data_IF_157757315057
#
_entry.id   IF_157757315057
#
_cell.length_a   1.000
_cell.length_b   1.000
_cell.length_c   1.000
_cell.angle_alpha   90.00
_cell.angle_beta   90.00
_cell.angle_gamma   90.00
#
_symmetry.space_group_name_H-M   'P 1'
#
loop_
_entity.id
_entity.type
_entity.pdbx_description
1 polymer ?
#
# COMPACT_ATOMS: atom_id res chain seq x y z
N UNK A 1 21.98 -17.56 14.09
CA UNK A 1 20.70 -16.11 13.70
C UNK A 1 21.31 -15.10 13.01
N UNK A 2 21.93 -14.15 13.53
CA UNK A 2 21.98 -12.66 13.51
C UNK A 2 23.11 -12.48 12.03
N UNK A 3 23.76 -13.39 11.82
CA UNK A 3 24.60 -13.18 10.60
C UNK A 3 23.66 -13.77 9.69
N UNK A 4 23.23 -14.01 8.87
CA UNK A 4 22.10 -14.71 7.86
C UNK A 4 21.26 -13.46 7.75
N UNK A 5 20.72 -12.76 8.57
CA UNK A 5 20.05 -12.02 8.02
C UNK A 5 21.00 -10.55 7.84
N UNK A 6 21.96 -10.71 8.02
CA UNK A 6 22.82 -9.35 7.58
C UNK A 6 23.33 -9.30 6.22
N UNK A 7 23.53 -10.80 5.91
CA UNK A 7 23.71 -11.28 4.32
C UNK A 7 23.00 -11.06 3.30
N UNK A 8 21.23 -11.32 3.93
CA UNK A 8 20.12 -10.90 2.95
C UNK A 8 19.90 -9.89 3.02
N UNK A 9 20.34 -8.61 3.95
CA UNK A 9 20.19 -6.97 4.25
C UNK A 9 21.40 -6.71 3.22
N UNK A 10 22.36 -7.08 3.18
CA UNK A 10 23.75 -7.06 2.29
C UNK A 10 23.38 -7.04 0.90
N UNK A 11 22.82 -8.50 0.50
CA UNK A 11 22.55 -8.83 -0.78
C UNK A 11 21.81 -7.82 -1.41
N UNK A 12 20.56 -7.23 -0.76
CA UNK A 12 19.51 -6.44 -0.98
C UNK A 12 19.88 -5.02 -1.34
N UNK A 13 21.02 -4.52 -0.62
CA UNK A 13 21.48 -3.33 -0.44
C UNK A 13 22.81 -3.22 -1.10
N UNK A 14 22.99 -4.75 -1.82
CA UNK A 14 24.31 -4.40 -2.98
C UNK A 14 23.52 -4.42 -4.55
N UNK A 15 21.99 -5.20 -4.29
CA UNK A 15 21.65 -5.25 -5.33
C UNK A 15 21.07 -4.00 -5.90
N UNK A 16 20.28 -3.46 -4.54
CA UNK A 16 20.25 -1.80 -4.71
C UNK A 16 21.04 -0.74 -5.77
N UNK A 17 22.76 -0.79 -5.47
CA UNK A 17 23.48 -0.15 -6.11
C UNK A 17 23.70 -0.63 -7.99
N UNK A 18 23.24 -1.99 -8.25
CA UNK A 18 23.50 -2.43 -9.45
C UNK A 18 22.42 -2.56 -10.52
N UNK A 19 21.35 -2.73 -10.19
CA UNK A 19 19.92 -3.30 -10.98
C UNK A 19 18.56 -3.16 -9.98
N UNK A 20 17.83 -2.24 -9.75
CA UNK A 20 16.37 -1.71 -9.24
C UNK A 20 15.47 -2.73 -9.91
N UNK A 21 15.56 -3.62 -9.87
CA UNK A 21 14.72 -4.92 -10.18
C UNK A 21 13.75 -5.19 -8.90
N UNK A 22 12.56 -4.38 -9.46
CA UNK A 22 11.50 -4.22 -8.45
C UNK A 22 10.54 -5.83 -8.63
N UNK A 23 10.75 -6.69 -7.85
CA UNK A 23 10.07 -7.89 -7.59
C UNK A 23 8.73 -7.96 -7.18
N UNK A 24 7.64 -8.11 -8.16
CA UNK A 24 6.01 -7.91 -8.15
C UNK A 24 5.70 -9.14 -7.95
N UNK A 25 4.70 -9.85 -7.36
CA UNK A 25 4.35 -11.21 -7.24
C UNK A 25 2.86 -10.67 -6.25
N UNK A 26 2.17 -11.77 -6.94
CA UNK A 26 0.64 -12.40 -6.42
C UNK A 26 0.35 -13.18 -5.82
N UNK A 27 0.38 -13.06 -4.61
CA UNK A 27 -0.51 -13.93 -3.86
C UNK A 27 -1.74 -14.45 -4.02
N UNK A 28 -2.08 -15.75 -3.71
CA UNK A 28 -3.41 -16.25 -3.63
C UNK A 28 -3.35 -17.06 -2.61
N UNK A 29 -3.62 -16.77 -1.30
CA UNK A 29 -3.66 -16.84 0.10
C UNK A 29 -5.05 -16.66 0.89
N UNK A 30 -5.97 -17.56 1.80
CA UNK A 30 -6.91 -17.55 2.60
C UNK A 30 -5.84 -17.43 4.15
N UNK A 31 -6.63 -16.85 5.00
CA UNK A 31 -6.33 -16.77 6.23
C UNK A 31 -6.31 -18.23 7.51
N UNK A 32 -6.84 -19.34 6.64
CA UNK A 32 -6.31 -20.52 7.30
C UNK A 32 -5.07 -20.83 6.70
N UNK A 33 -4.78 -20.79 5.09
CA UNK A 33 -3.02 -20.75 5.35
C UNK A 33 -1.90 -20.28 5.92
N UNK A 34 -2.05 -19.54 6.26
CA UNK A 34 -1.27 -18.80 7.18
C UNK A 34 -1.39 -19.00 8.19
N UNK A 35 -0.09 -19.48 9.26
CA UNK A 35 0.38 -19.46 10.36
C UNK A 35 -0.12 -18.70 11.38
N UNK A 36 -0.81 -18.74 12.42
CA UNK A 36 -1.42 -17.91 13.35
C UNK A 36 -0.19 -17.41 14.08
N UNK A 37 0.67 -15.48 14.39
CA UNK A 37 1.61 -14.98 14.49
C UNK A 37 0.51 -13.20 15.60
N UNK A 38 -0.86 -13.47 15.71
CA UNK A 38 -1.41 -13.01 16.41
C UNK A 38 -0.70 -11.69 17.44
N UNK A 39 -0.47 -12.09 18.44
CA UNK A 39 0.29 -11.74 19.17
C UNK A 39 1.41 -10.63 18.75
N UNK A 40 2.71 -10.51 18.08
CA UNK A 40 3.01 -10.23 17.70
C UNK A 40 2.91 -8.87 16.47
N UNK A 41 1.66 -9.63 16.04
CA UNK A 41 2.01 -8.31 14.72
C UNK A 41 1.18 -7.45 15.13
N UNK A 42 0.14 -7.36 15.58
CA UNK A 42 -0.56 -6.15 16.46
C UNK A 42 0.02 -5.51 16.87
N UNK A 43 1.32 -5.65 18.17
CA UNK A 43 2.39 -4.88 18.64
C UNK A 43 3.30 -3.74 17.34
N UNK A 44 3.47 -5.02 16.79
CA UNK A 44 4.76 -4.09 15.43
C UNK A 44 3.86 -3.45 14.87
N UNK A 45 2.91 -3.26 13.89
CA UNK A 45 2.23 -1.97 13.70
C UNK A 45 2.07 -0.86 14.95
N UNK A 46 1.70 -1.43 16.01
CA UNK A 46 1.25 -0.02 17.51
C UNK A 46 2.49 0.75 17.22
N UNK A 47 3.67 0.52 17.64
CA UNK A 47 4.53 0.62 17.73
C UNK A 47 5.34 2.01 16.91
N UNK A 48 4.36 1.87 15.19
CA UNK A 48 4.34 2.96 14.23
C UNK A 48 3.07 4.09 14.39
N UNK A 49 2.15 3.68 15.37
CA UNK A 49 1.02 4.11 15.19
C UNK A 49 1.68 5.60 15.97
N UNK A 50 1.84 5.23 17.11
CA UNK A 50 2.59 6.02 18.41
C UNK A 50 3.38 7.28 17.95
N UNK A 51 3.78 7.89 16.81
CA UNK A 51 4.45 8.81 15.78
C UNK A 51 3.30 10.02 15.43
N UNK A 52 1.84 9.41 14.61
CA UNK A 52 1.30 10.01 13.80
C UNK A 52 0.77 11.31 14.46
N UNK A 53 0.62 12.62 14.18
CA UNK A 53 -0.11 13.47 15.30
C UNK A 53 -1.60 13.72 14.62
N UNK A 54 -2.90 13.44 14.58
CA UNK A 54 -3.67 13.60 13.99
C UNK A 54 -4.28 14.88 13.96
N UNK A 55 -4.22 15.93 14.51
CA UNK A 55 -4.90 16.95 14.69
C UNK A 55 -4.48 17.60 13.36
N UNK A 56 -5.48 18.19 13.12
CA UNK A 56 -5.66 18.90 11.59
C UNK A 56 -4.98 20.59 12.06
N UNK A 57 -5.35 21.09 13.56
CA UNK A 57 -4.82 22.07 13.57
C UNK A 57 -3.54 22.45 13.83
N UNK A 58 -2.41 21.51 13.88
CA UNK A 58 -0.98 21.79 13.81
C UNK A 58 -0.72 22.42 12.48
N UNK A 59 -1.28 21.93 11.33
CA UNK A 59 -0.88 22.13 9.79
C UNK A 59 -1.97 23.52 9.52
N UNK A 60 -2.55 24.17 10.04
CA UNK A 60 -3.32 25.71 9.97
C UNK A 60 -2.25 26.69 10.07
N UNK A 61 -2.02 27.49 9.50
CA UNK A 61 -1.21 28.57 9.17
C UNK A 61 -2.28 29.99 9.98
N UNK A 62 -1.49 30.77 10.38
CA UNK A 62 -1.97 32.37 10.79
C UNK A 62 -4.04 32.45 9.97
N UNK A 63 -3.74 32.61 8.40
CA UNK A 63 -4.67 32.55 8.02
C UNK A 63 -5.21 31.60 8.00
N UNK A 64 -5.65 30.59 8.38
CA UNK A 64 -6.36 29.66 8.72
C UNK A 64 -6.13 28.33 7.55
N UNK A 65 -5.52 28.29 6.33
CA UNK A 65 -5.14 27.58 5.21
C UNK A 65 -4.10 26.52 5.92
N UNK A 66 -4.51 25.63 5.54
CA UNK A 66 -3.46 23.92 5.40
C UNK A 66 -2.37 23.78 4.65
N UNK A 67 -1.41 23.53 5.42
CA UNK A 67 -0.21 23.62 4.71
C UNK A 67 0.26 22.45 4.40
N UNK A 68 -0.37 21.70 2.99
CA UNK A 68 -1.07 20.29 2.34
C UNK A 68 0.42 19.20 2.85
N UNK A 69 1.47 20.01 2.59
CA UNK A 69 3.35 19.64 2.04
C UNK A 69 2.89 18.75 3.87
N UNK A 70 3.22 19.64 5.10
CA UNK A 70 3.23 19.51 6.13
C UNK A 70 2.70 18.00 6.70
N UNK A 71 1.10 18.31 5.95
CA UNK A 71 0.10 17.65 6.00
C UNK A 71 0.50 16.53 5.65
N UNK A 72 0.79 16.20 4.44
CA UNK A 72 1.13 14.60 3.95
C UNK A 72 2.50 14.15 4.19
N UNK A 73 3.00 14.94 4.71
CA UNK A 73 4.42 14.09 4.98
C UNK A 73 4.40 13.70 6.80
N UNK A 74 3.10 14.12 7.48
CA UNK A 74 2.76 13.63 8.76
C UNK A 74 1.83 12.70 8.99
N UNK A 75 0.58 13.11 8.38
CA UNK A 75 -0.46 11.58 7.68
C UNK A 75 0.18 11.30 7.03
N UNK A 76 0.52 10.60 6.49
CA UNK A 76 1.11 9.84 5.44
C UNK A 76 2.49 9.89 5.49
N UNK A 77 3.26 9.87 6.55
CA UNK A 77 4.55 9.96 6.60
C UNK A 77 5.17 8.66 5.93
N UNK A 78 6.33 8.77 5.33
CA UNK A 78 6.99 7.62 4.23
C UNK A 78 8.31 7.56 4.78
N UNK A 79 8.80 8.11 5.76
CA UNK A 79 10.37 8.05 5.99
C UNK A 79 10.17 6.59 6.87
N UNK A 80 9.92 5.81 6.83
CA UNK A 80 10.00 4.26 7.44
C UNK A 80 10.61 3.43 6.55
N UNK A 81 11.35 2.15 6.81
CA UNK A 81 12.28 1.54 6.15
C UNK A 81 11.51 0.21 5.93
N UNK A 82 10.64 -0.07 4.45
CA UNK A 82 9.99 -1.47 4.67
C UNK A 82 10.99 -1.90 3.34
N UNK A 83 10.20 -3.47 3.57
CA UNK A 83 11.10 -4.25 2.55
C UNK A 83 10.41 -4.97 1.46
N UNK A 84 8.90 -5.03 1.79
CA UNK A 84 7.53 -5.09 1.05
C UNK A 84 6.78 -4.36 1.39
N UNK A 85 5.98 -4.27 0.09
CA UNK A 85 4.73 -3.09 -0.19
C UNK A 85 3.44 -4.10 0.04
N UNK A 86 2.60 -4.19 0.79
CA UNK A 86 2.10 -5.34 0.95
C UNK A 86 0.19 -5.12 0.39
N UNK A 87 0.33 -4.78 -0.80
CA UNK A 87 -0.78 -4.38 -1.62
C UNK A 87 -2.74 -5.47 -1.03
N UNK A 88 -3.71 -4.59 -0.77
CA UNK A 88 -4.58 -6.13 -0.16
C UNK A 88 -5.75 -5.00 -0.31
N UNK A 89 -7.14 -5.80 -0.43
CA UNK A 89 -8.47 -5.20 0.17
C UNK A 89 -8.79 -4.81 1.95
N UNK A 90 -9.27 -3.81 2.17
CA UNK A 90 -9.68 -3.56 3.36
C UNK A 90 -10.30 -4.65 4.15
N UNK A 91 -11.26 -5.25 3.21
CA UNK A 91 -11.83 -6.65 4.00
C UNK A 91 -10.66 -7.62 4.61
N UNK A 92 -9.84 -7.35 3.95
CA UNK A 92 -8.24 -8.39 4.20
C UNK A 92 -7.42 -8.02 5.25
N UNK A 93 -7.49 -7.00 5.61
CA UNK A 93 -6.62 -6.43 6.37
C UNK A 93 -5.97 -7.40 7.93
N UNK A 94 -7.11 -8.20 8.22
CA UNK A 94 -6.83 -9.34 8.67
C UNK A 94 -5.59 -10.46 8.43
N UNK A 95 -5.72 -10.49 7.28
CA UNK A 95 -4.93 -11.58 6.27
C UNK A 95 -3.80 -10.89 5.90
N UNK A 96 -3.73 -9.32 5.50
CA UNK A 96 -2.35 -8.82 5.39
C UNK A 96 -1.53 -8.78 6.30
N UNK A 97 -2.37 -8.43 7.71
CA UNK A 97 -1.48 -8.43 9.08
C UNK A 97 -0.60 -10.06 9.52
N UNK A 98 -1.77 -10.86 9.46
CA UNK A 98 -1.01 -11.82 9.76
C UNK A 98 -0.04 -12.68 8.67
N UNK A 99 0.02 -12.41 7.12
CA UNK A 99 0.98 -12.27 6.58
C UNK A 99 2.07 -11.55 6.29
N UNK A 100 1.96 -10.09 7.25
CA UNK A 100 3.25 -9.47 7.76
C UNK A 100 4.50 -9.91 8.62
N UNK A 101 3.31 -10.37 9.72
CA UNK A 101 3.70 -11.43 10.50
C UNK A 101 4.87 -12.34 10.47
N UNK A 102 4.07 -13.50 9.28
CA UNK A 102 4.92 -14.56 9.02
C UNK A 102 6.17 -13.51 8.23
N UNK A 103 5.77 -13.17 7.15
CA UNK A 103 7.00 -12.40 6.47
C UNK A 103 8.31 -12.14 7.48
N UNK A 104 8.12 -11.00 8.60
CA UNK A 104 8.71 -10.92 9.27
C UNK A 104 9.38 -11.67 10.37
N UNK A 105 8.29 -12.70 10.94
CA UNK A 105 9.28 -14.10 12.03
C UNK A 105 10.16 -15.02 11.15
N UNK A 106 9.84 -15.32 9.70
CA UNK A 106 10.23 -16.84 8.89
C UNK A 106 11.20 -15.87 8.05
N UNK A 107 11.00 -14.96 7.59
CA UNK A 107 12.17 -14.32 6.42
C UNK A 107 12.85 -12.86 7.06
N UNK A 108 12.46 -12.29 8.16
CA UNK A 108 13.06 -11.24 8.51
C UNK A 108 12.55 -10.05 7.51
N UNK A 109 11.83 -9.84 6.94
CA UNK A 109 10.96 -8.73 6.26
C UNK A 109 10.20 -8.39 6.72
N UNK A 110 10.18 -6.69 6.87
CA UNK A 110 9.12 -5.88 7.22
C UNK A 110 8.20 -5.45 6.21
N UNK A 111 6.90 -5.78 5.92
CA UNK A 111 5.79 -5.50 5.02
C UNK A 111 5.43 -4.27 5.66
N UNK A 112 4.99 -2.79 4.72
CA UNK A 112 4.36 -2.07 4.82
C UNK A 112 2.65 -2.29 4.65
N UNK A 113 1.81 -2.03 5.36
CA UNK A 113 0.19 -1.86 5.71
C UNK A 113 -0.05 -0.98 5.40
N UNK A 114 -0.67 -0.43 4.44
CA UNK A 114 -1.34 1.32 4.34
C UNK A 114 -2.32 1.71 6.01
N UNK A 115 -3.03 0.56 5.44
CA UNK A 115 -4.32 0.71 6.16
C UNK A 115 -3.95 0.12 8.24
N UNK A 116 -2.70 -0.02 8.33
CA UNK A 116 -2.16 -0.06 9.56
C UNK A 116 -1.63 1.07 10.13
N UNK A 117 -0.62 1.93 8.87
CA UNK A 117 0.81 2.90 9.40
C UNK A 117 -0.68 4.22 8.91
N UNK A 118 -1.08 4.44 7.87
CA UNK A 118 -2.02 5.60 7.59
C UNK A 118 -3.25 5.66 8.51
N UNK A 119 -3.84 4.13 8.91
CA UNK A 119 -5.22 4.46 9.12
C UNK A 119 -6.21 4.78 7.70
N UNK A 120 -7.32 5.24 7.88
CA UNK A 120 -8.65 5.38 6.90
C UNK A 120 -7.68 7.09 5.92
N UNK A 121 -8.21 6.84 5.16
CA UNK A 121 -7.67 8.68 4.72
C UNK A 121 -9.24 9.39 4.64
N UNK A 122 -10.38 8.29 4.32
CA UNK A 122 -12.01 9.19 4.69
C UNK A 122 -11.69 9.45 5.94
N UNK A 123 -11.17 9.63 7.10
CA UNK A 123 -10.76 10.10 8.77
C UNK A 123 -10.35 11.62 8.37
N UNK A 124 -9.42 11.80 7.76
CA UNK A 124 -8.67 12.80 7.19
C UNK A 124 -9.39 13.50 6.45
N UNK A 125 -10.25 12.84 5.08
CA UNK A 125 -11.26 13.57 4.43
C UNK A 125 -12.31 13.79 5.05
N UNK A 126 -13.25 13.26 6.46
CA UNK A 126 -14.08 13.90 6.99
C UNK A 126 -14.17 14.75 7.95
N UNK A 127 -12.32 14.96 8.53
CA UNK A 127 -11.96 16.16 9.06
C UNK A 127 -11.51 17.09 8.49
N UNK A 128 -11.19 17.13 7.27
CA UNK A 128 -11.06 18.52 6.42
C UNK A 128 -12.66 18.65 5.84
N UNK A 129 -13.61 18.19 5.97
CA UNK A 129 -14.73 18.62 5.35
C UNK A 129 -15.49 19.07 6.20
N UNK A 130 -15.58 18.90 7.57
CA UNK A 130 -16.28 19.07 8.76
C UNK A 130 -16.04 20.54 8.66
N UNK A 131 -14.36 21.05 8.87
CA UNK A 131 -14.24 21.98 9.17
C UNK A 131 -14.45 23.37 7.89
N UNK A 132 -14.08 22.56 7.05
CA UNK A 132 -13.80 23.37 5.81
C UNK A 132 -14.87 23.65 4.42
N UNK A 133 -15.87 22.34 4.49
CA UNK A 133 -16.66 22.23 3.60
C UNK A 133 -18.36 22.48 3.65
N UNK A 134 -18.63 22.76 4.89
CA UNK A 134 -20.24 22.90 5.93
C UNK A 134 -20.65 23.73 5.15
N UNK A 135 -21.60 23.67 4.76
CA UNK A 135 -22.81 25.11 4.50
C UNK A 135 -22.92 25.76 5.95
N UNK A 136 -23.08 27.48 5.77
CA UNK A 136 -23.91 28.20 7.20
C UNK A 136 -24.49 27.21 7.60
N UNK A 137 -25.95 26.49 7.42
CA UNK A 137 -26.59 25.72 8.02
C UNK A 137 -25.97 25.08 8.86
N UNK A 138 -25.08 24.25 8.80
CA UNK A 138 -23.93 22.93 9.31
C UNK A 138 -24.67 21.94 8.85
N UNK A 139 -25.91 21.72 8.43
CA UNK A 139 -26.37 20.54 7.78
C UNK A 139 -25.96 19.57 6.93
N UNK A 140 -25.21 20.57 5.66
CA UNK A 140 -24.83 20.05 4.59
C UNK A 140 -23.39 20.44 4.19
N UNK A 141 -22.99 19.82 3.57
CA UNK A 141 -21.33 19.80 2.83
C UNK A 141 -22.00 20.86 1.04
N UNK A 142 -20.90 21.86 1.05
CA UNK A 142 -20.78 22.12 -0.38
C UNK A 142 -19.79 21.28 -0.81
N UNK A 143 -20.95 20.84 -2.32
CA UNK A 143 -20.15 19.59 -2.95
C UNK A 143 -18.93 20.56 -4.14
N UNK A 144 -18.92 21.71 -4.38
CA UNK A 144 -17.61 22.03 -4.97
C UNK A 144 -16.53 22.39 -3.55
N UNK A 145 -16.76 22.38 -2.78
CA UNK A 145 -15.41 22.49 -1.89
C UNK A 145 -15.07 20.64 -1.14
N UNK A 146 -15.97 20.33 -1.24
CA UNK A 146 -15.82 18.82 -0.78
C UNK A 146 -15.17 17.82 -2.45
N UNK A 147 -15.73 18.18 -3.46
CA UNK A 147 -14.95 18.01 -4.65
C UNK A 147 -13.19 18.58 -4.37
N UNK A 148 -12.87 19.51 -4.08
CA UNK A 148 -11.47 19.99 -3.83
C UNK A 148 -11.24 19.37 -2.39
N UNK A 149 -11.29 18.88 -1.66
CA UNK A 149 -11.02 18.30 -0.41
C UNK A 149 -10.73 16.72 -0.53
N UNK A 150 -11.39 16.54 -1.12
CA UNK A 150 -11.02 14.95 -1.89
C UNK A 150 -10.62 14.73 -2.77
N UNK A 151 -10.28 15.55 -3.70
CA UNK A 151 -9.35 15.64 -4.77
C UNK A 151 -7.79 15.87 -3.66
N UNK A 152 -7.55 16.83 -2.96
CA UNK A 152 -6.55 16.96 -2.24
C UNK A 152 -5.99 15.91 -1.12
N UNK A 153 -7.08 15.30 -0.42
CA UNK A 153 -6.75 13.84 0.36
C UNK A 153 -6.54 12.76 -0.55
N UNK A 154 -6.60 12.33 -1.78
CA UNK A 154 -6.48 11.33 -2.72
C UNK A 154 -5.64 11.17 -3.35
N UNK A 155 -4.78 13.04 -4.00
CA UNK A 155 -3.81 13.02 -4.21
C UNK A 155 -2.56 12.87 -3.26
N UNK A 156 -3.05 13.18 -2.20
CA UNK A 156 -1.60 13.06 -1.14
C UNK A 156 -1.27 11.69 -0.83
N UNK A 157 -2.50 11.38 -0.73
CA UNK A 157 -2.35 9.16 -0.67
C UNK A 157 -1.67 8.61 -1.90
N UNK A 158 -2.00 9.29 -2.51
CA UNK A 158 -1.53 8.36 -4.11
C UNK A 158 -0.28 8.51 -3.84
N UNK A 159 0.05 10.20 -4.05
CA UNK A 159 1.78 10.35 -3.90
C UNK A 159 2.82 9.38 -2.98
N UNK A 160 2.01 9.04 -1.81
CA UNK A 160 2.58 8.21 -0.72
C UNK A 160 2.62 7.06 -1.01
N UNK A 161 1.43 6.26 -1.40
CA UNK A 161 1.63 4.75 -1.63
C UNK A 161 2.43 4.63 -2.63
N UNK A 162 2.81 5.51 -4.03
CA UNK A 162 4.13 5.96 -5.16
C UNK A 162 5.16 5.60 -4.26
N UNK A 163 5.38 6.82 -3.26
CA UNK A 163 6.69 7.12 -2.70
C UNK A 163 6.93 5.66 -2.14
N UNK A 164 6.45 5.19 -1.24
CA UNK A 164 6.09 3.92 -0.52
C UNK A 164 6.69 2.93 -0.95
N UNK A 165 5.88 2.37 -2.03
CA UNK A 165 5.93 1.22 -3.16
C UNK A 165 7.36 1.25 -3.92
N UNK A 166 7.98 3.11 -4.18
CA UNK A 166 9.32 2.96 -4.63
C UNK A 166 10.32 2.84 -3.67
N UNK A 167 9.95 2.93 -2.61
CA UNK A 167 11.23 2.31 -1.41
C UNK A 167 11.23 1.20 -1.09
N UNK A 168 10.49 0.35 -1.36
CA UNK A 168 10.38 -1.06 -0.92
C UNK A 168 10.98 -2.03 -2.14
N UNK A 169 11.51 -3.26 -1.47
CA UNK A 169 12.03 -4.12 -2.65
C UNK A 169 11.10 -4.93 -3.47
N UNK A 170 9.70 -5.30 -2.88
CA UNK A 170 9.21 -6.14 -3.57
C UNK A 170 7.60 -5.36 -3.20
N UNK A 171 6.75 -5.71 -3.80
CA UNK A 171 5.23 -5.67 -4.01
C UNK A 171 4.55 -7.04 -4.32
N UNK A 172 3.50 -7.41 -2.92
CA UNK A 172 3.02 -8.26 -3.04
C UNK A 172 1.45 -8.02 -2.80
N UNK A 173 1.06 -8.49 -4.02
CA UNK A 173 -0.46 -8.02 -3.96
C UNK A 173 -1.33 -9.44 -3.37
N UNK A 174 -1.98 -9.25 -2.54
CA UNK A 174 -3.36 -10.16 -2.35
C UNK A 174 -4.43 -10.18 -3.04
N UNK A 175 -4.06 -11.15 -3.97
CA UNK A 175 -5.97 -11.76 -5.15
C UNK A 175 -6.16 -12.73 -4.27
N UNK A 176 -7.16 -12.23 -3.63
CA UNK A 176 -8.79 -13.10 -2.91
C UNK A 176 -10.01 -12.11 -3.70
N UNK A 177 -10.80 -13.08 -3.21
CA UNK A 177 -12.10 -12.52 -3.80
C UNK A 177 -12.91 -11.18 -3.35
N UNK A 178 -12.24 -10.64 -2.36
CA UNK A 178 -12.61 -9.41 -1.86
C UNK A 178 -11.71 -8.37 -2.85
N UNK A 179 -10.58 -8.94 -3.59
CA UNK A 179 -9.56 -7.62 -4.70
C UNK A 179 -9.72 -7.62 -5.77
N UNK A 180 -9.95 -9.02 -6.23
CA UNK A 180 -10.61 -9.55 -7.55
C UNK A 180 -11.90 -10.45 -7.69
N UNK A 181 -12.46 -9.86 -8.68
CA UNK A 181 -13.75 -10.65 -8.87
C UNK A 181 -13.30 -10.92 -10.65
N UNK A 182 -13.77 -11.92 -10.92
CA UNK A 182 -13.94 -12.46 -12.10
C UNK A 182 -15.26 -11.50 -13.39
N UNK A 183 -15.28 -11.67 -14.22
CA UNK A 183 -16.06 -10.94 -15.21
C UNK A 183 -17.08 -11.63 -15.25
N UNK A 184 -18.14 -11.49 -15.65
CA UNK A 184 -19.64 -12.18 -15.88
C UNK A 184 -19.59 -13.34 -16.80
N UNK A 185 -18.69 -13.30 -17.93
CA UNK A 185 -17.83 -14.63 -18.80
C UNK A 185 -16.79 -15.23 -17.83
N UNK A 186 -16.63 -14.86 -16.94
CA UNK A 186 -15.22 -15.35 -16.27
C UNK A 186 -13.88 -15.53 -16.53
N UNK A 187 -13.55 -14.62 -17.79
CA UNK A 187 -12.46 -14.32 -18.10
C UNK A 187 -11.76 -13.56 -17.90
N UNK A 188 -12.07 -12.38 -17.46
CA UNK A 188 -11.34 -11.16 -17.58
C UNK A 188 -11.51 -10.89 -15.46
N UNK A 189 -10.16 -10.51 -15.03
CA UNK A 189 -9.99 -10.23 -14.04
C UNK A 189 -10.33 -8.58 -13.10
N UNK A 190 -11.05 -7.67 -12.81
CA UNK A 190 -11.75 -6.87 -12.34
C UNK A 190 -11.42 -6.11 -11.02
N UNK A 191 -11.14 -5.10 -10.91
CA UNK A 191 -11.42 -4.38 -9.16
C UNK A 191 -12.70 -3.55 -9.47
N UNK A 192 -12.97 -3.20 -8.41
CA UNK A 192 -14.09 -2.16 -7.73
C UNK A 192 -13.63 -1.15 -7.08
N UNK A 193 -12.15 -1.58 -6.91
CA UNK A 193 -11.48 -0.53 -5.84
C UNK A 193 -10.73 0.01 -6.65
N UNK A 194 -10.61 1.06 -6.74
CA UNK A 194 -9.72 2.53 -7.09
C UNK A 194 -8.45 2.55 -6.43
N UNK A 195 -8.43 1.95 -5.46
CA UNK A 195 -6.90 2.01 -4.43
C UNK A 195 -5.71 0.89 -5.33
N UNK A 196 -6.70 -0.39 -5.34
CA UNK A 196 -5.98 -1.63 -6.03
C UNK A 196 -5.66 -1.19 -6.90
N UNK A 197 -6.59 -0.55 -7.91
CA UNK A 197 -5.92 -0.31 -9.43
C UNK A 197 -5.04 0.85 -9.39
N UNK A 198 -5.33 1.84 -9.02
CA UNK A 198 -4.06 2.64 -8.51
C UNK A 198 -3.18 1.91 -8.46
N UNK A 199 -2.56 1.16 -7.09
CA UNK A 199 -1.59 0.28 -6.76
C UNK A 199 -0.90 -0.38 -7.91
N UNK A 200 -1.77 -1.25 -8.58
CA UNK A 200 -1.39 -2.34 -9.66
C UNK A 200 -0.83 -1.42 -10.94
N UNK A 201 -1.63 -0.31 -10.68
CA UNK A 201 -0.62 0.78 -12.26
C UNK A 201 0.56 1.19 -12.09
N UNK A 202 0.78 1.76 -10.44
CA UNK A 202 1.74 2.53 -10.23
C UNK A 202 3.00 1.51 -9.88
N UNK A 203 2.67 -0.02 -9.58
CA UNK A 203 3.66 -1.22 -9.54
C UNK A 203 4.26 -1.01 -10.82
N UNK A 204 3.42 -1.09 -12.11
CA UNK A 204 3.95 -1.18 -13.66
C UNK A 204 4.72 0.05 -13.74
N UNK A 205 4.35 0.70 -13.52
CA UNK A 205 5.31 2.83 -13.88
C UNK A 205 6.46 2.72 -13.31
N UNK A 206 6.58 1.85 -12.00
CA UNK A 206 7.84 1.96 -10.88
C UNK A 206 8.90 1.03 -11.70
N UNK A 207 8.52 0.00 -12.22
CA UNK A 207 9.26 -0.73 -12.65
C UNK A 207 9.50 -0.38 -14.09
N UNK A 208 9.38 0.39 -14.62
CA UNK A 208 8.93 1.16 -15.83
C UNK A 208 10.59 1.88 -15.94
N UNK A 209 11.11 2.55 -14.82
CA UNK A 209 11.97 3.21 -14.57
C UNK A 209 13.27 2.87 -15.05
N UNK A 210 13.96 2.11 -15.13
CA UNK A 210 15.31 1.99 -15.68
C UNK A 210 15.25 1.73 -16.95
N UNK A 211 14.23 2.07 -17.40
CA UNK A 211 13.97 2.84 -18.79
C UNK A 211 13.14 3.63 -19.29
N UNK A 212 13.99 5.00 -19.22
CA UNK A 212 13.04 6.31 -19.07
C UNK A 212 11.82 6.71 -19.13
N UNK A 213 11.17 7.70 -18.39
CA UNK A 213 10.68 8.40 -17.94
C UNK A 213 9.08 9.35 -18.97
N UNK A 214 8.23 8.68 -19.05
CA UNK A 214 6.89 9.89 -19.62
C UNK A 214 5.84 9.78 -18.74
N UNK A 215 5.33 10.86 -18.57
CA UNK A 215 4.62 11.61 -17.80
C UNK A 215 3.22 11.30 -17.97
N UNK A 216 2.48 10.63 -17.00
CA UNK A 216 1.24 10.27 -16.88
C UNK A 216 0.36 10.87 -15.73
N UNK A 217 -1.02 11.69 -16.09
CA UNK A 217 -2.09 12.60 -15.24
C UNK A 217 -3.41 11.15 -15.26
N UNK A 218 -3.46 11.26 -14.21
CA UNK A 218 -4.67 10.30 -13.68
C UNK A 218 -6.18 11.44 -13.47
N UNK A 219 -6.83 11.06 -13.56
CA UNK A 219 -8.18 11.74 -13.40
C UNK A 219 -8.99 10.77 -12.86
N UNK A 220 -9.55 10.85 -11.23
CA UNK A 220 -10.79 9.95 -10.87
C UNK A 220 -12.08 10.90 -10.75
N UNK A 221 -13.16 9.44 -10.67
CA UNK A 221 -14.57 9.78 -10.34
C UNK A 221 -15.15 8.69 -9.67
N UNK A 222 -15.67 8.85 -8.42
CA UNK A 222 -15.99 7.71 -7.96
C UNK A 222 -17.33 6.38 -8.23
N UNK A 223 -16.74 5.32 -7.97
CA UNK A 223 -17.70 4.87 -7.53
C UNK A 223 -18.85 3.57 -8.28
N UNK A 224 -18.98 3.70 -9.91
CA UNK A 224 -19.94 3.21 -10.78
C UNK A 224 -18.88 2.51 -11.66
N UNK A 225 -17.50 2.24 -11.79
CA UNK A 225 -16.46 2.27 -12.66
C UNK A 225 -15.90 0.60 -12.09
N UNK A 226 -15.43 -0.79 -13.09
CA UNK A 226 -14.84 -1.70 -13.11
C UNK A 226 -13.66 -1.50 -13.94
N UNK A 227 -12.37 -1.68 -13.17
CA UNK A 227 -10.95 -1.89 -13.71
C UNK A 227 -10.94 -2.86 -14.20
N UNK A 228 -10.33 -2.71 -15.93
CA UNK A 228 -9.91 -4.33 -15.77
C UNK A 228 -7.99 -4.06 -15.56
N UNK A 229 -7.63 -4.89 -14.99
CA UNK A 229 -6.27 -5.37 -14.13
C UNK A 229 -5.74 -6.58 -14.76
N UNK A 230 -6.07 -6.99 -15.61
CA UNK A 230 -5.68 -8.63 -16.40
C UNK A 230 -3.97 -8.02 -16.51
N UNK A 231 -4.16 -6.67 -17.17
CA UNK A 231 -2.72 -6.39 -18.04
C UNK A 231 -1.34 -5.97 -16.76
N UNK A 232 -2.25 -5.64 -15.70
CA UNK A 232 -0.97 -5.16 -14.86
C UNK A 232 -0.70 -6.41 -13.86
N UNK A 233 -2.09 -7.33 -13.51
CA UNK A 233 -1.46 -8.68 -13.05
C UNK A 233 -0.75 -9.71 -13.79
N UNK A 234 -0.61 -9.62 -15.25
CA UNK A 234 0.32 -10.53 -15.88
C UNK A 234 1.57 -9.88 -15.43
N UNK A 235 1.89 -9.43 -15.11
CA UNK A 235 3.47 -8.69 -14.62
C UNK A 235 3.66 -9.04 -13.90
N UNK A 236 2.99 -9.49 -12.65
CA UNK A 236 2.80 -10.45 -10.95
C UNK A 236 3.11 -11.91 -10.79
N UNK A 237 4.80 -11.99 -10.33
CA UNK A 237 4.89 -13.49 -10.32
C UNK A 237 3.97 -14.10 -9.23
N UNK A 238 3.27 -15.12 -9.31
CA UNK A 238 2.09 -16.03 -9.01
C UNK A 238 3.21 -16.82 -7.92
N UNK A 239 2.67 -16.39 -6.63
CA UNK A 239 3.30 -16.87 -5.37
C UNK A 239 2.31 -17.82 -4.72
N UNK A 240 2.66 -19.06 -4.28
CA UNK A 240 1.28 -19.45 -2.86
C UNK A 240 2.49 -19.16 -1.34
N UNK A 241 1.15 -19.84 -0.32
CA UNK A 241 2.19 -19.87 0.74
C UNK A 241 3.32 -21.22 0.73
N UNK A 242 2.99 -21.90 0.23
CA UNK A 242 4.33 -23.03 -0.14
C UNK A 242 5.61 -22.85 -0.38
N UNK A 243 5.61 -21.87 -1.37
CA UNK A 243 6.64 -21.23 -2.05
C UNK A 243 7.42 -20.38 -1.17
N UNK A 244 6.43 -19.55 -0.40
CA UNK A 244 7.31 -19.07 0.66
C UNK A 244 7.60 -19.79 2.04
N UNK A 245 6.97 -20.48 2.16
CA UNK A 245 7.72 -21.66 3.48
C UNK A 245 8.76 -22.56 2.65
N UNK A 246 8.91 -23.01 1.27
CA UNK A 246 10.37 -23.53 0.64
C UNK A 246 11.33 -22.26 0.86
N UNK A 247 10.85 -21.13 0.86
CA UNK A 247 11.93 -19.72 1.20
C UNK A 247 12.49 -20.02 2.66
N UNK A 248 11.48 -20.20 3.42
CA UNK A 248 12.20 -20.15 5.00
C UNK A 248 12.86 -21.44 5.21
N UNK A 249 12.79 -22.95 4.56
CA UNK A 249 13.99 -24.09 4.44
C UNK A 249 14.77 -23.98 3.87
N UNK A 250 14.79 -23.39 2.30
CA UNK A 250 16.11 -23.47 1.70
C UNK A 250 17.11 -21.70 2.13
N UNK A 251 16.73 -21.08 2.71
CA UNK A 251 17.36 -19.50 2.91
C UNK A 251 17.77 -19.34 2.02
N UNK A 252 16.71 -18.81 0.74
CA UNK A 252 17.45 -18.47 -0.26
C UNK A 252 16.44 -17.09 -0.23
N UNK A 253 17.14 -16.19 -1.03
CA UNK A 253 16.45 -14.85 -1.82
C UNK A 253 15.30 -15.18 -2.26
N UNK A 254 14.02 -13.85 -2.27
CA UNK A 254 13.40 -14.05 -3.27
C UNK A 254 13.65 -13.97 -4.80
N UNK A 255 14.57 -13.86 -5.12
CA UNK A 255 14.90 -13.81 -5.87
C UNK A 255 14.87 -15.59 -7.14
N UNK A 256 14.95 -16.39 -6.10
CA UNK A 256 14.77 -18.05 -6.43
C UNK A 256 13.10 -18.26 -6.93
N UNK A 257 12.45 -17.45 -6.44
CA UNK A 257 11.47 -17.72 -6.86
C UNK A 257 10.94 -16.94 -8.22
N UNK A 258 11.40 -16.56 -9.27
CA UNK A 258 11.49 -16.05 -10.21
C UNK A 258 12.11 -17.50 -11.19
#
# INVERSE_FOLDING_TARGET
MRIWAIGLRTLFAQKRKEDKMYSKFQLSVSLKDVPNYKEQGENFFESYHHGIQRDLKQFINEDGIVDGGKLQENWFATDYEFDVFLSHSHKDKALAIKLACFLHEKLGLKAFIDSCLWGCSDELLLTIDNKYCKNPSGDTYSYEKRNCSTSYVHLMLSIALMTMMDRCEAIFFLNTPNSICLDVAGGMQETSSPWIYNELSLANIIQKRSNRVKKVTALFEEGFMYFDVDKELRTFHKLTMNDLVKCEKNKGPLDALE
#
